data_IF_723613494443
#
_entry.id   IF_723613494443
#
_cell.length_a   1.000
_cell.length_b   1.000
_cell.length_c   1.000
_cell.angle_alpha   90.00
_cell.angle_beta   90.00
_cell.angle_gamma   90.00
#
_symmetry.space_group_name_H-M   'P 1'
#
loop_
_entity.id
_entity.type
_entity.pdbx_description
1 polymer ?
#
# COMPACT_ATOMS: atom_id res chain seq x y z
N UNK A 1 -6.92 -16.23 -18.88
CA UNK A 1 -6.53 -15.18 -18.25
C UNK A 1 -5.45 -15.17 -17.10
N UNK A 2 -4.57 -14.73 -17.06
CA UNK A 2 -3.16 -15.37 -16.10
C UNK A 2 -4.02 -14.58 -14.46
N UNK A 3 -3.72 -14.99 -14.00
CA UNK A 3 -3.72 -15.04 -12.09
C UNK A 3 -2.70 -13.78 -12.30
N UNK A 4 -3.25 -12.86 -11.96
CA UNK A 4 -2.06 -11.60 -11.60
C UNK A 4 -2.29 -11.67 -9.93
N UNK A 5 -0.90 -11.46 -9.26
CA UNK A 5 -0.76 -11.57 -7.59
C UNK A 5 -0.38 -9.91 -7.67
N UNK A 6 -0.89 -9.33 -6.57
CA UNK A 6 -0.74 -8.13 -6.11
C UNK A 6 1.01 -8.03 -5.62
N UNK A 7 1.90 -7.78 -6.03
CA UNK A 7 3.34 -7.07 -6.25
C UNK A 7 3.53 -5.74 -5.15
N UNK A 8 3.99 -5.70 -4.29
CA UNK A 8 4.10 -4.47 -3.40
C UNK A 8 5.88 -4.53 -3.72
N UNK A 9 6.27 -3.23 -4.02
CA UNK A 9 7.89 -3.34 -4.20
C UNK A 9 8.68 -2.30 -3.16
N UNK A 10 7.81 -1.19 -2.84
CA UNK A 10 9.14 0.17 -2.05
C UNK A 10 7.13 0.64 -1.28
N UNK A 11 7.91 0.70 -0.04
CA UNK A 11 7.34 2.19 0.78
C UNK A 11 7.72 2.93 1.22
N UNK A 12 7.05 4.39 1.16
CA UNK A 12 7.63 5.55 1.73
C UNK A 12 6.76 6.26 2.74
N UNK A 13 7.18 7.18 4.21
CA UNK A 13 6.10 8.14 4.39
C UNK A 13 5.90 9.37 3.16
N UNK A 14 4.51 9.26 3.31
CA UNK A 14 3.36 9.90 3.09
C UNK A 14 3.24 11.51 3.82
N UNK A 15 3.15 11.39 4.71
CA UNK A 15 2.92 12.48 5.61
C UNK A 15 3.14 12.05 7.02
N UNK A 16 3.24 12.81 7.75
CA UNK A 16 3.64 12.81 9.11
C UNK A 16 2.01 12.66 10.43
N UNK A 17 1.21 13.79 10.42
CA UNK A 17 -0.04 14.10 11.12
C UNK A 17 -1.03 14.13 9.89
N UNK A 18 -1.58 13.00 10.51
CA UNK A 18 -1.29 11.42 10.86
C UNK A 18 -0.48 10.78 9.73
N UNK A 19 0.75 9.89 10.59
CA UNK A 19 1.48 8.92 10.13
C UNK A 19 0.51 8.40 8.54
N UNK A 20 1.36 8.70 7.56
CA UNK A 20 0.89 7.49 6.36
C UNK A 20 2.16 6.86 5.16
N UNK A 21 2.01 5.85 5.19
CA UNK A 21 2.61 4.82 4.54
C UNK A 21 2.20 4.41 3.14
N UNK A 22 3.04 5.04 2.54
CA UNK A 22 2.31 4.97 1.13
C UNK A 22 3.07 3.86 0.02
N UNK A 23 2.23 2.71 -0.40
CA UNK A 23 2.92 1.44 -0.86
C UNK A 23 2.61 1.56 -2.37
N UNK A 24 3.84 1.40 -3.42
CA UNK A 24 3.74 1.24 -4.73
C UNK A 24 4.19 0.03 -4.78
N UNK A 25 3.70 -0.57 -6.20
CA UNK A 25 3.31 -2.16 -6.63
C UNK A 25 2.71 -1.91 -7.97
N UNK A 26 2.29 -3.48 -8.33
CA UNK A 26 1.58 -3.64 -9.43
C UNK A 26 0.54 -4.15 -8.71
N UNK A 27 -0.70 -4.39 -9.18
CA UNK A 27 -2.25 -4.87 -8.99
C UNK A 27 -1.81 -4.83 -7.14
N UNK A 28 -2.03 -3.49 -6.56
CA UNK A 28 -2.35 -2.98 -5.32
C UNK A 28 -4.29 -3.60 -5.32
N UNK A 29 -4.58 -3.04 -6.70
CA UNK A 29 -6.26 -3.18 -6.31
C UNK A 29 -7.20 -4.62 -5.74
N UNK A 30 -6.15 -5.61 -5.94
CA UNK A 30 -6.53 -6.70 -5.60
C UNK A 30 -6.05 -7.25 -4.58
N UNK A 31 -5.20 -5.76 -3.60
CA UNK A 31 -5.20 -6.49 -2.24
C UNK A 31 -6.29 -6.45 -1.52
N UNK A 32 -6.46 -7.02 -0.43
CA UNK A 32 -7.84 -7.25 0.68
C UNK A 32 -7.70 -6.20 1.37
N UNK A 33 -8.69 -5.60 2.06
CA UNK A 33 -8.83 -4.25 3.59
C UNK A 33 -8.39 -5.74 4.67
N UNK A 34 -8.38 -6.86 4.66
CA UNK A 34 -8.01 -7.45 5.71
C UNK A 34 -6.33 -7.17 5.73
N UNK A 35 -5.80 -7.67 4.39
CA UNK A 35 -4.16 -7.88 4.06
C UNK A 35 -3.91 -6.18 4.64
N UNK A 36 -4.62 -5.30 4.26
CA UNK A 36 -4.19 -3.92 4.73
C UNK A 36 -4.19 -3.96 5.89
N UNK A 37 -5.68 -3.84 6.51
CA UNK A 37 -5.32 -4.15 8.19
C UNK A 37 -3.89 -4.69 8.79
N UNK A 38 -3.92 -5.73 8.51
CA UNK A 38 -2.50 -6.92 9.09
C UNK A 38 -1.43 -5.54 8.70
N UNK A 39 -1.06 -5.33 7.73
CA UNK A 39 0.03 -4.23 7.41
C UNK A 39 0.32 -2.94 7.88
N UNK A 40 -1.34 -2.57 8.45
CA UNK A 40 -1.26 -1.01 9.43
C UNK A 40 -0.59 -1.87 11.02
N UNK A 41 -1.28 -3.15 11.23
CA UNK A 41 -0.79 -3.81 12.34
C UNK A 41 0.73 -3.50 12.45
N UNK A 42 1.16 -4.22 11.21
CA UNK A 42 2.68 -4.18 11.24
C UNK A 42 2.97 -2.83 11.39
N UNK A 43 2.89 -2.50 10.80
CA UNK A 43 3.99 -0.93 10.80
C UNK A 43 3.89 -0.41 12.24
N UNK A 44 2.52 -0.57 12.58
CA UNK A 44 2.33 0.09 14.36
C UNK A 44 3.04 -0.15 15.35
N UNK A 45 3.65 -1.64 14.77
CA UNK A 45 4.22 -2.42 16.29
C UNK A 45 5.95 -2.02 15.96
N UNK A 46 5.93 -2.38 14.84
CA UNK A 46 7.73 -2.15 13.95
C UNK A 46 7.88 -0.55 14.18
N UNK A 47 7.01 0.10 14.32
CA UNK A 47 7.26 1.90 14.17
C UNK A 47 6.86 2.36 15.72
N UNK A 48 6.52 1.70 16.85
CA UNK A 48 5.78 2.08 18.09
C UNK A 48 5.14 2.95 18.20
N UNK A 49 4.10 3.20 17.03
CA UNK A 49 3.68 4.32 17.02
C UNK A 49 2.00 3.79 17.45
N UNK A 50 1.98 4.88 18.52
CA UNK A 50 1.18 4.68 19.34
C UNK A 50 0.34 6.30 19.64
N UNK A 51 -1.15 6.34 19.41
CA UNK A 51 -1.85 7.28 20.18
C UNK A 51 -1.98 8.26 18.67
N UNK A 52 -1.79 7.76 17.81
CA UNK A 52 -2.07 8.58 16.43
C UNK A 52 -2.63 7.03 15.45
N UNK A 53 -3.88 7.47 14.47
CA UNK A 53 -4.44 6.44 13.68
C UNK A 53 -3.40 6.29 12.18
N UNK A 54 -2.74 5.59 11.93
CA UNK A 54 -1.77 5.06 10.90
C UNK A 54 -2.66 4.46 9.68
N UNK A 55 -2.20 5.51 8.93
CA UNK A 55 -3.40 5.31 7.40
C UNK A 55 -2.07 4.64 5.95
N UNK A 56 -2.46 3.98 5.37
CA UNK A 56 -1.73 2.86 4.06
C UNK A 56 -2.35 2.94 3.15
N UNK A 57 -1.72 3.98 2.17
CA UNK A 57 -2.08 4.04 0.80
C UNK A 57 -1.42 3.40 -0.17
N UNK A 58 -2.66 2.60 -1.44
CA UNK A 58 -1.33 1.78 -2.50
C UNK A 58 -1.47 2.11 -3.46
N UNK A 59 -0.54 2.68 -3.83
CA UNK A 59 0.07 3.54 -5.25
C UNK A 59 -0.09 2.24 -6.47
N UNK A 60 -0.92 1.55 -6.98
CA UNK A 60 -0.79 0.87 -8.58
C UNK A 60 0.31 1.90 -9.60
N UNK A 61 1.16 1.55 -10.00
CA UNK A 61 1.64 1.83 -11.28
C UNK A 61 1.09 1.57 -12.51
N UNK A 62 0.34 2.69 -12.85
CA UNK A 62 0.39 2.73 -14.40
C UNK A 62 0.67 2.27 -15.30
N UNK A 63 0.70 2.05 -16.12
CA UNK A 63 1.48 1.35 -17.76
C UNK A 63 1.16 2.71 -18.38
N UNK A 64 1.43 3.67 -18.83
CA UNK A 64 1.31 4.53 -20.12
C UNK A 64 0.94 4.05 -21.51
N UNK A 65 1.17 2.83 -21.60
CA UNK A 65 0.72 2.17 -22.94
C UNK A 65 -0.38 1.20 -22.34
N UNK A 66 -1.15 0.73 -21.63
CA UNK A 66 -2.28 -0.12 -21.59
C UNK A 66 -2.90 0.43 -22.11
N UNK A 67 -3.29 1.67 -23.16
CA UNK A 67 -4.31 2.15 -23.28
C UNK A 67 -4.53 2.02 -25.02
N UNK A 68 -2.86 1.63 -25.63
CA UNK A 68 -2.35 2.29 -26.89
C UNK A 68 -2.95 0.53 -28.01
N UNK A 69 -4.30 0.56 -28.21
CA UNK A 69 -4.35 -0.45 -29.32
C UNK A 69 -5.45 -0.46 -29.93
#
# INVERSE_FOLDING_TARGET
MGAYRPKMRYAHQGGMNPPIIVIHGNSLELVTDAYKRFLEGRFRKEFNLVGTPLRIDLKTSHNPYADKD
#
